data_IF_414961013464
#
_entry.id   IF_414961013464
#
_cell.length_a   1.000
_cell.length_b   1.000
_cell.length_c   1.000
_cell.angle_alpha   90.00
_cell.angle_beta   90.00
_cell.angle_gamma   90.00
#
_symmetry.space_group_name_H-M   'P 1'
#
loop_
_entity.id
_entity.type
_entity.pdbx_description
1 polymer ?
#
# COMPACT_ATOMS: atom_id res chain seq x y z
N UNK A 1 -13.84 3.43 -17.98
CA UNK A 1 -13.70 5.00 -18.23
C UNK A 1 -12.95 5.46 -16.81
N UNK A 2 -13.21 4.98 -15.43
CA UNK A 2 -12.60 5.36 -13.95
C UNK A 2 -11.07 5.98 -14.59
N UNK A 3 -10.12 4.77 -14.60
CA UNK A 3 -8.88 4.79 -15.08
C UNK A 3 -8.25 6.14 -15.52
N UNK A 4 -9.09 6.72 -16.78
CA UNK A 4 -8.35 7.73 -16.82
C UNK A 4 -9.08 8.98 -16.74
N UNK A 5 -9.91 8.86 -15.52
CA UNK A 5 -10.05 9.96 -14.99
C UNK A 5 -8.92 10.20 -13.31
N UNK A 6 -8.70 9.25 -12.93
CA UNK A 6 -7.64 9.20 -11.70
C UNK A 6 -6.68 9.64 -12.24
N UNK A 7 -5.80 8.83 -13.71
CA UNK A 7 -4.76 9.40 -14.00
C UNK A 7 -4.60 11.20 -14.62
N UNK A 8 -5.76 11.41 -14.34
CA UNK A 8 -5.67 13.41 -14.38
C UNK A 8 -5.66 14.04 -13.19
N UNK A 9 -6.53 13.42 -12.21
CA UNK A 9 -6.25 13.80 -10.83
C UNK A 9 -5.23 13.81 -10.20
N UNK A 10 -4.19 12.46 -10.78
CA UNK A 10 -2.75 12.45 -9.64
C UNK A 10 -1.75 13.61 -9.90
N UNK A 11 -1.85 14.36 -11.18
CA UNK A 11 -0.91 15.13 -11.55
C UNK A 11 -1.34 16.65 -10.71
N UNK A 12 -2.74 16.58 -10.40
CA UNK A 12 -2.71 17.47 -9.02
C UNK A 12 -2.37 17.63 -7.74
N UNK A 13 -2.12 16.70 -7.06
CA UNK A 13 -1.34 15.95 -5.89
C UNK A 13 0.49 16.39 -6.14
N UNK A 14 0.75 17.76 -5.45
CA UNK A 14 2.00 17.90 -5.57
C UNK A 14 3.06 17.31 -4.32
N UNK A 15 2.64 15.96 -3.32
CA UNK A 15 2.83 15.72 -2.15
C UNK A 15 2.12 14.44 -2.21
N UNK A 16 3.48 13.37 -1.39
CA UNK A 16 2.45 12.08 -1.09
C UNK A 16 1.30 12.13 -0.02
N UNK A 17 1.22 12.52 1.21
CA UNK A 17 0.01 12.80 2.01
C UNK A 17 -0.98 13.28 1.04
N UNK A 18 -1.37 14.10 0.20
CA UNK A 18 -2.25 14.61 -0.56
C UNK A 18 -2.35 13.39 -1.46
N UNK A 19 -2.00 12.73 -2.01
CA UNK A 19 -2.20 11.56 -3.06
C UNK A 19 -2.85 10.20 -1.85
N UNK A 20 -1.98 9.62 -0.96
CA UNK A 20 -2.68 8.99 -0.18
C UNK A 20 -3.79 9.62 0.36
N UNK A 21 -4.37 10.50 0.72
CA UNK A 21 -5.72 10.74 1.23
C UNK A 21 -6.64 10.93 0.10
N UNK A 22 -6.16 11.39 -0.89
CA UNK A 22 -7.10 10.80 -2.00
C UNK A 22 -7.10 9.47 -2.40
N UNK A 23 -6.50 8.59 -2.63
CA UNK A 23 -6.90 6.91 -2.67
C UNK A 23 -7.74 6.41 -1.34
N UNK A 24 -6.98 6.83 -0.06
CA UNK A 24 -8.36 6.75 1.39
C UNK A 24 -9.51 7.11 1.04
N UNK A 25 -10.10 8.36 -0.13
CA UNK A 25 -11.23 8.92 -0.11
C UNK A 25 -11.72 8.14 -1.35
N UNK A 26 -11.50 7.81 -1.78
CA UNK A 26 -11.95 7.81 -3.59
C UNK A 26 -12.77 5.98 -3.78
N UNK A 27 -13.60 6.13 -4.01
CA UNK A 27 -13.73 4.47 -4.70
C UNK A 27 -13.36 4.01 -6.14
N UNK A 28 -11.87 3.80 -5.85
CA UNK A 28 -10.98 3.42 -6.94
C UNK A 28 -10.90 1.66 -7.80
N UNK A 29 -11.34 0.77 -6.49
CA UNK A 29 -12.19 -0.30 -6.45
C UNK A 29 -12.93 -0.92 -5.77
N UNK A 30 -13.85 -1.69 -6.33
CA UNK A 30 -15.10 -2.13 -5.48
C UNK A 30 -14.04 -3.55 -4.40
N UNK A 31 -13.32 -4.11 -4.45
CA UNK A 31 -12.70 -4.67 -3.02
C UNK A 31 -12.19 -3.55 -2.17
N UNK A 32 -12.53 -2.33 -1.82
CA UNK A 32 -12.29 -1.54 -0.57
C UNK A 32 -13.39 -1.81 0.34
N UNK A 33 -14.23 -2.36 0.08
CA UNK A 33 -15.55 -2.96 0.78
C UNK A 33 -15.07 -3.94 1.59
N UNK A 34 -14.53 -4.59 1.14
CA UNK A 34 -13.68 -5.74 1.74
C UNK A 34 -12.40 -5.83 2.86
N UNK A 35 -11.89 -4.96 3.02
CA UNK A 35 -10.98 -4.69 3.41
C UNK A 35 -11.61 -3.15 4.52
N UNK A 36 -10.93 -3.56 5.65
CA UNK A 36 -10.73 -2.75 6.88
C UNK A 36 -10.58 -1.05 6.79
N UNK A 37 -9.23 -1.30 6.13
CA UNK A 37 -7.92 -0.38 6.32
C UNK A 37 -7.58 -0.11 4.56
N UNK A 38 -7.48 1.10 3.99
CA UNK A 38 -6.90 1.16 2.96
C UNK A 38 -5.35 1.37 3.23
N UNK A 39 -4.67 -0.24 2.76
CA UNK A 39 -2.98 -0.23 2.93
C UNK A 39 -2.05 0.12 2.16
N UNK A 40 -2.04 1.32 1.97
CA UNK A 40 -1.12 2.70 0.70
C UNK A 40 0.50 2.57 1.54
N UNK A 41 0.70 2.92 2.78
CA UNK A 41 2.20 3.20 3.23
C UNK A 41 1.66 2.73 4.53
N UNK A 42 3.38 2.29 5.12
CA UNK A 42 3.38 2.72 6.34
C UNK A 42 4.97 3.05 6.98
N UNK A 43 5.69 4.22 7.95
CA UNK A 43 6.54 4.18 7.62
C UNK A 43 6.71 6.30 7.33
N UNK A 44 8.33 6.70 6.73
CA UNK A 44 8.29 8.50 6.34
C UNK A 44 7.47 8.56 5.40
N UNK A 45 6.85 9.66 5.30
CA UNK A 45 6.70 10.54 3.97
C UNK A 45 8.00 11.20 3.31
N UNK A 46 9.02 10.94 4.01
CA UNK A 46 10.31 11.27 3.21
C UNK A 46 11.41 10.47 3.73
N UNK A 47 11.17 9.22 3.04
CA UNK A 47 11.99 8.15 3.49
C UNK A 47 13.34 8.55 2.23
N UNK A 48 14.81 7.51 2.59
CA UNK A 48 15.58 7.36 1.90
C UNK A 48 15.28 6.17 1.09
N UNK A 49 14.83 5.09 1.51
CA UNK A 49 14.64 3.78 1.01
C UNK A 49 13.11 4.05 0.90
N UNK A 50 12.44 3.31 -0.18
CA UNK A 50 11.00 2.73 -0.27
C UNK A 50 11.17 1.48 -0.74
N UNK A 51 10.31 0.41 0.43
CA UNK A 51 10.38 -0.95 0.04
C UNK A 51 8.66 -1.17 -0.68
N UNK A 52 8.98 -2.21 -1.75
CA UNK A 52 7.62 -2.62 -2.37
C UNK A 52 7.12 -3.52 -2.24
N UNK A 53 6.45 -3.49 -1.34
CA UNK A 53 5.12 -4.95 -1.46
C UNK A 53 3.80 -5.35 -2.27
N UNK A 54 3.77 -6.62 -2.07
CA UNK A 54 2.69 -6.65 -3.19
C UNK A 54 1.03 -6.31 -2.56
N UNK A 55 0.54 -7.24 -1.38
CA UNK A 55 -0.98 -6.64 -1.17
C UNK A 55 -1.34 -7.00 0.40
N UNK A 56 -1.72 -6.77 0.94
CA UNK A 56 -2.61 -7.20 2.33
C UNK A 56 -2.93 -8.08 1.61
N UNK A 57 -2.35 -9.29 3.08
CA UNK A 57 -2.83 -11.02 2.32
C UNK A 57 -3.18 -11.91 3.59
N UNK A 58 -3.38 -10.60 4.80
CA UNK A 58 -3.87 -11.64 6.05
C UNK A 58 -4.66 -10.55 6.70
N UNK A 59 -5.52 -11.20 7.53
CA UNK A 59 -6.83 -10.97 8.27
C UNK A 59 -6.19 -10.36 9.62
N UNK A 60 -4.78 -10.54 9.71
CA UNK A 60 -4.15 -10.04 11.09
C UNK A 60 -3.91 -8.28 10.74
N UNK A 61 -3.43 -8.36 9.46
CA UNK A 61 -3.24 -7.24 8.94
C UNK A 61 -3.59 -5.79 8.57
N UNK A 62 -5.04 -6.11 8.11
CA UNK A 62 -6.19 -5.60 8.04
C UNK A 62 -7.03 -5.33 9.28
N UNK A 63 -7.03 -6.17 10.21
CA UNK A 63 -7.37 -5.88 11.84
C UNK A 63 -6.53 -5.11 12.45
N UNK A 64 -5.27 -5.05 12.43
CA UNK A 64 -4.06 -4.31 13.08
C UNK A 64 -4.06 -2.80 12.14
N UNK A 65 -4.24 -2.23 10.95
CA UNK A 65 -3.81 -1.59 10.13
C UNK A 65 -2.13 -1.48 9.84
N UNK A 66 -1.91 -2.90 10.15
CA UNK A 66 -0.34 -2.88 9.72
C UNK A 66 0.28 -3.04 8.17
N UNK A 67 0.57 -2.77 7.46
CA UNK A 67 0.91 -3.09 6.45
C UNK A 67 1.65 -4.58 5.98
N UNK A 68 2.18 -4.98 6.93
CA UNK A 68 2.99 -6.53 7.15
C UNK A 68 2.39 -7.21 8.24
N UNK A 69 2.43 -8.39 8.17
CA UNK A 69 2.32 -9.20 9.52
C UNK A 69 3.95 -9.47 10.24
N UNK A 70 3.52 -9.42 11.75
CA UNK A 70 4.73 -8.90 12.20
C UNK A 70 5.99 -9.98 12.14
N UNK A 71 5.55 -11.18 11.83
CA UNK A 71 6.87 -11.97 12.03
C UNK A 71 7.65 -11.58 10.25
N UNK A 72 6.85 -11.38 9.25
CA UNK A 72 7.61 -10.98 8.01
C UNK A 72 8.31 -9.39 8.36
N UNK A 73 7.66 -8.60 9.19
CA UNK A 73 8.36 -7.50 9.65
C UNK A 73 9.48 -7.87 10.37
N UNK A 74 9.35 -8.85 10.95
CA UNK A 74 10.48 -8.95 12.03
C UNK A 74 11.81 -9.13 10.91
N UNK A 75 11.46 -10.50 10.61
CA UNK A 75 12.55 -10.64 9.39
C UNK A 75 12.89 -9.54 8.62
N UNK A 76 12.02 -8.64 8.17
CA UNK A 76 12.95 -7.76 6.83
C UNK A 76 13.61 -6.18 7.90
N UNK A 77 13.54 -6.91 9.65
CA UNK A 77 14.11 -5.30 10.33
C UNK A 77 15.54 -5.87 10.22
N UNK A 78 15.44 -7.29 10.58
CA UNK A 78 16.45 -8.28 10.63
C UNK A 78 17.79 -8.53 9.24
N UNK A 79 17.18 -8.31 8.03
CA UNK A 79 17.59 -8.52 6.76
C UNK A 79 18.06 -6.92 6.25
N UNK A 80 17.46 -6.10 6.52
CA UNK A 80 18.25 -4.60 6.72
C UNK A 80 19.27 -4.42 7.32
N UNK A 81 19.36 -4.87 8.93
CA UNK A 81 19.81 -4.91 9.73
C UNK A 81 21.35 -5.37 9.26
N UNK A 82 21.18 -6.56 9.19
CA UNK A 82 22.25 -7.19 8.04
C UNK A 82 23.31 -6.02 7.41
N UNK A 83 22.91 -5.16 6.60
CA UNK A 83 23.66 -4.13 5.51
C UNK A 83 23.70 -2.91 5.98
N UNK A 84 23.42 -2.61 7.58
CA UNK A 84 22.85 -1.03 8.09
C UNK A 84 22.08 -0.10 7.82
N UNK A 85 20.99 -0.81 7.33
CA UNK A 85 19.62 0.17 6.81
C UNK A 85 18.83 -0.21 7.99
N UNK A 86 18.23 1.04 8.78
CA UNK A 86 17.24 0.82 9.59
C UNK A 86 15.65 0.90 8.85
N UNK A 87 15.01 0.23 9.21
CA UNK A 87 13.62 -0.16 8.91
C UNK A 87 12.60 1.82 9.16
N UNK A 88 12.77 2.02 10.56
CA UNK A 88 12.92 3.29 10.93
C UNK A 88 13.32 4.61 10.14
N UNK A 89 12.49 5.37 9.90
CA UNK A 89 12.54 6.56 8.39
C UNK A 89 12.32 6.26 7.47
N UNK A 90 12.51 5.14 6.99
CA UNK A 90 11.91 4.35 5.76
C UNK A 90 10.55 4.21 5.23
N UNK A 91 10.17 3.70 4.27
CA UNK A 91 8.56 3.21 4.24
C UNK A 91 8.44 2.38 3.30
N UNK A 92 7.59 1.44 3.88
CA UNK A 92 6.98 0.45 3.10
C UNK A 92 5.66 0.90 2.16
N UNK A 93 5.44 0.59 0.99
CA UNK A 93 3.75 0.81 -0.01
C UNK A 93 3.52 -0.34 -0.14
N UNK A 94 1.91 -0.72 -0.87
CA UNK A 94 1.74 -1.80 -1.47
C UNK A 94 1.70 -1.76 -2.56
N UNK A 95 1.53 -2.24 -3.63
CA UNK A 95 1.31 -2.20 -4.86
C UNK A 95 -0.43 -2.50 -5.04
N UNK A 96 -1.24 -2.97 -4.37
CA UNK A 96 -2.43 -3.13 -4.22
C UNK A 96 -3.19 -2.64 -2.92
N UNK A 97 -3.93 -1.96 -2.90
CA UNK A 97 -4.23 -1.10 -1.39
C UNK A 97 -5.03 -2.14 -0.05
N UNK A 98 -6.15 -3.42 -0.73
CA UNK A 98 -6.95 -3.72 -0.31
C UNK A 98 -6.71 -5.03 -0.11
N UNK A 99 -7.17 -5.51 1.13
CA UNK A 99 -7.09 -7.02 1.57
C UNK A 99 -8.58 -7.82 0.15
N UNK A 100 -8.23 -9.21 -0.27
CA UNK A 100 -9.47 -9.13 -0.91
C UNK A 100 -10.23 -10.60 0.26
N UNK A 101 -11.40 -10.38 -1.04
CA UNK A 101 -12.20 -11.97 -0.24
C UNK A 101 -11.37 -12.85 -0.45
N UNK A 102 -11.14 -13.85 0.90
CA UNK A 102 -10.84 -14.96 0.88
C UNK A 102 -8.97 -14.99 0.80
N UNK A 103 -8.25 -13.92 0.97
CA UNK A 103 -6.61 -13.79 0.67
C UNK A 103 -5.97 -14.30 -0.13
N UNK A 104 -7.23 -14.18 -1.64
CA UNK A 104 -6.73 -14.75 -2.99
C UNK A 104 -5.90 -13.68 -3.34
N UNK A 105 -4.96 -14.08 -4.27
CA UNK A 105 -4.00 -12.88 -5.33
C UNK A 105 -5.12 -11.82 -5.89
N UNK A 106 -4.91 -10.52 -5.57
CA UNK A 106 -5.39 -9.80 -6.80
C UNK A 106 -5.42 -9.88 -8.43
N UNK A 107 -6.45 -10.21 -9.27
CA UNK A 107 -6.39 -10.37 -10.88
C UNK A 107 -5.58 -9.00 -11.20
N UNK A 108 -5.01 -9.47 -12.40
CA UNK A 108 -4.37 -8.50 -13.00
C UNK A 108 -5.43 -6.55 -13.63
N UNK A 109 -7.07 -7.44 -13.74
CA UNK A 109 -7.32 -6.04 -13.69
C UNK A 109 -7.89 -5.58 -12.29
N UNK A 110 -7.64 -6.04 -11.69
CA UNK A 110 -7.75 -5.13 -9.69
C UNK A 110 -6.60 -4.52 -9.91
N UNK A 111 -5.22 -5.12 -9.92
CA UNK A 111 -4.28 -4.40 -9.89
C UNK A 111 -3.92 -3.26 -10.62
N UNK A 112 -4.39 -3.11 -11.90
CA UNK A 112 -4.28 -1.97 -13.26
C UNK A 112 -5.53 -1.07 -12.30
N UNK A 113 -6.00 -0.92 -11.72
CA UNK A 113 -6.94 0.39 -11.26
C UNK A 113 -6.21 1.04 -10.00
N UNK A 114 -5.04 0.10 -9.67
CA UNK A 114 -4.01 0.70 -8.24
C UNK A 114 -3.12 1.40 -9.13
N UNK A 115 -2.04 0.47 -10.48
CA UNK A 115 -1.20 1.09 -11.23
C UNK A 115 -0.93 2.56 -11.29
N UNK A 116 -2.03 3.10 -11.27
CA UNK A 116 -1.47 5.15 -11.73
C UNK A 116 -1.05 5.46 -10.34
N UNK A 117 -1.60 4.99 -9.14
CA UNK A 117 -1.05 5.84 -8.16
C UNK A 117 0.41 4.82 -8.04
N UNK A 118 1.05 4.42 -8.34
CA UNK A 118 2.59 3.59 -8.10
C UNK A 118 3.54 4.28 -9.09
#
# INVERSE_FOLDING_TARGET
>A
MMIKVHKKMIYRYKNSSGLIEYIDQCDISDLKIYSKHTHIHQGSLNPEILIVNDFPNSEEEDQSNNILAEDCKELLVKMLGAINVELKGNTIINTFFWRTPGDRRPTSNEIDKCRPFL
#
